data_IF_254049398656
#
_entry.id   IF_254049398656
#
_cell.length_a   1.000
_cell.length_b   1.000
_cell.length_c   1.000
_cell.angle_alpha   90.00
_cell.angle_beta   90.00
_cell.angle_gamma   90.00
#
_symmetry.space_group_name_H-M   'P 1'
#
loop_
_entity.id
_entity.type
_entity.pdbx_description
1 polymer ?
#
# COMPACT_ATOMS: atom_id res chain seq x y z
N UNK A 1 -3.04 13.02 -11.33
CA UNK A 1 -2.61 11.55 -11.69
C UNK A 1 -1.95 11.76 -12.62
N UNK A 2 -0.81 10.72 -12.46
CA UNK A 2 0.19 10.70 -13.58
C UNK A 2 -0.42 9.73 -15.20
N UNK A 3 0.19 10.09 -16.31
CA UNK A 3 -0.47 9.86 -17.78
C UNK A 3 0.42 8.91 -18.13
N UNK A 4 1.38 8.31 -17.69
CA UNK A 4 2.02 7.57 -18.57
C UNK A 4 2.42 6.10 -17.75
N UNK A 5 2.47 4.83 -18.66
CA UNK A 5 2.14 3.71 -17.40
C UNK A 5 3.66 3.54 -16.98
N UNK A 6 5.03 4.03 -17.54
CA UNK A 6 6.25 3.76 -16.58
C UNK A 6 6.42 4.96 -15.14
N UNK A 7 5.38 5.47 -15.45
CA UNK A 7 5.15 6.81 -13.84
C UNK A 7 4.18 5.80 -12.75
N UNK A 8 3.65 5.77 -13.84
CA UNK A 8 2.25 4.56 -12.43
C UNK A 8 3.08 3.61 -12.15
N UNK A 9 4.28 2.67 -12.70
CA UNK A 9 4.47 1.12 -12.24
C UNK A 9 5.55 1.74 -11.15
N UNK A 10 6.62 2.35 -11.54
CA UNK A 10 7.53 2.99 -10.30
C UNK A 10 6.97 3.39 -8.97
N UNK A 11 5.42 4.33 -9.22
CA UNK A 11 4.35 4.61 -8.17
C UNK A 11 3.86 3.55 -7.16
N UNK A 12 3.91 2.22 -8.15
CA UNK A 12 3.07 1.27 -7.77
C UNK A 12 4.40 0.09 -6.91
N UNK A 13 5.32 0.27 -7.01
CA UNK A 13 6.33 -0.21 -6.44
C UNK A 13 6.85 0.72 -5.41
N UNK A 14 7.00 1.91 -5.21
CA UNK A 14 6.80 2.86 -3.82
C UNK A 14 5.94 2.55 -3.17
N UNK A 15 4.24 2.66 -3.33
CA UNK A 15 3.56 1.97 -2.67
C UNK A 15 3.52 0.56 -2.00
N UNK A 16 3.78 -0.27 -2.83
CA UNK A 16 4.26 -1.51 -2.12
C UNK A 16 5.45 -1.85 -1.26
N UNK A 17 6.44 -1.27 -1.53
CA UNK A 17 7.51 -1.10 -0.48
C UNK A 17 6.67 -0.58 0.67
N UNK A 18 6.00 0.72 0.68
CA UNK A 18 5.57 1.46 2.17
C UNK A 18 4.65 0.38 2.53
N UNK A 19 3.99 -0.66 1.84
CA UNK A 19 2.56 -1.99 2.33
C UNK A 19 3.57 -2.87 3.43
N UNK A 20 5.06 -3.09 2.54
CA UNK A 20 5.68 -4.14 3.44
C UNK A 20 5.86 -3.65 4.86
N UNK A 21 6.68 -2.16 4.46
CA UNK A 21 6.64 -1.58 5.82
C UNK A 21 5.99 -1.17 7.06
N UNK A 22 4.86 -1.30 6.75
CA UNK A 22 3.09 -1.14 7.50
C UNK A 22 3.02 -2.72 8.32
N UNK A 23 3.57 -3.46 7.35
CA UNK A 23 3.12 -4.80 7.74
C UNK A 23 4.30 -5.53 8.82
N UNK A 24 5.72 -4.85 8.57
CA UNK A 24 6.90 -4.99 9.36
C UNK A 24 6.58 -4.04 10.52
N UNK A 25 5.89 -3.17 10.34
CA UNK A 25 5.36 -2.23 11.57
C UNK A 25 4.43 -3.36 12.66
N UNK A 26 3.27 -3.15 11.77
CA UNK A 26 2.28 -4.07 12.78
C UNK A 26 3.18 -5.85 13.36
N UNK A 27 3.96 -5.85 12.67
CA UNK A 27 4.78 -7.42 13.31
C UNK A 27 5.43 -6.84 14.37
N UNK A 28 6.21 -5.85 14.29
CA UNK A 28 7.26 -5.56 15.29
C UNK A 28 6.41 -5.04 16.79
N UNK A 29 5.22 -4.57 16.52
CA UNK A 29 4.40 -3.89 17.92
C UNK A 29 3.56 -5.21 18.39
N UNK A 30 3.15 -6.08 17.79
CA UNK A 30 3.11 -6.86 18.51
C UNK A 30 3.95 -8.10 19.04
N UNK A 31 4.74 -7.85 18.16
CA UNK A 31 6.16 -8.67 18.94
C UNK A 31 6.39 -8.30 20.23
N UNK A 32 6.43 -7.17 20.32
CA UNK A 32 6.84 -6.25 21.59
C UNK A 32 6.35 -6.17 22.85
N UNK A 33 4.48 -6.41 22.22
CA UNK A 33 3.46 -5.85 23.67
C UNK A 33 4.16 -7.07 24.32
N UNK A 34 3.76 -6.27 25.60
CA UNK A 34 3.84 -7.56 27.09
C UNK A 34 2.42 -7.10 27.81
N UNK A 35 1.43 -7.62 27.56
CA UNK A 35 -0.27 -7.58 28.05
C UNK A 35 0.38 -7.51 29.18
N UNK A 36 0.52 -8.39 30.19
CA UNK A 36 0.86 -8.51 31.39
C UNK A 36 2.13 -7.62 31.90
N UNK A 37 3.08 -6.77 31.41
CA UNK A 37 3.36 -5.69 31.87
C UNK A 37 2.57 -4.44 31.84
N UNK A 38 1.26 -4.51 31.06
CA UNK A 38 -0.21 -3.73 30.32
C UNK A 38 0.80 -2.75 29.26
N UNK A 39 2.00 -3.42 29.05
CA UNK A 39 2.39 -2.43 27.28
C UNK A 39 1.75 -3.29 26.13
N UNK A 40 1.17 -2.56 25.82
CA UNK A 40 0.07 -3.05 24.37
C UNK A 40 0.22 -1.43 23.31
N UNK A 41 -0.37 -1.74 22.17
CA UNK A 41 0.12 -1.04 20.93
C UNK A 41 -1.19 -1.27 19.85
N UNK A 42 -2.50 -1.40 20.78
CA UNK A 42 -3.77 -1.40 19.77
C UNK A 42 -4.03 -0.10 18.58
N UNK A 43 -3.18 1.09 19.32
CA UNK A 43 -3.86 2.29 18.48
C UNK A 43 -3.05 2.34 17.08
N UNK A 44 -1.52 2.25 17.78
CA UNK A 44 -0.78 1.93 16.26
C UNK A 44 -0.52 0.93 15.47
N UNK A 45 -0.77 -0.51 16.06
CA UNK A 45 -1.32 -1.38 15.41
C UNK A 45 -2.80 -1.22 14.20
N UNK A 46 -3.57 -0.78 14.85
CA UNK A 46 -4.75 -0.08 13.89
C UNK A 46 -5.15 0.72 12.48
N UNK A 47 -3.61 1.56 13.32
CA UNK A 47 -3.29 2.87 11.97
C UNK A 47 -2.74 2.23 11.22
N UNK A 48 -1.23 1.85 11.79
CA UNK A 48 -0.64 0.76 10.49
C UNK A 48 -1.49 0.20 9.46
N UNK A 49 -2.55 -0.85 10.15
CA UNK A 49 -2.83 -1.76 9.20
C UNK A 49 -3.90 -1.13 8.37
N UNK A 50 -4.67 0.52 9.05
CA UNK A 50 -5.35 1.56 8.29
C UNK A 50 -4.87 1.80 6.92
N UNK A 51 -3.19 2.11 7.54
CA UNK A 51 -2.41 2.84 6.17
C UNK A 51 -2.00 2.22 5.13
N UNK A 52 -2.14 0.90 5.61
CA UNK A 52 -1.56 -0.46 4.39
C UNK A 52 -3.26 -0.77 3.71
N UNK A 53 -3.79 -0.45 4.00
CA UNK A 53 -5.24 -0.82 3.30
C UNK A 53 -5.78 0.77 2.11
N UNK A 54 -5.16 1.53 2.82
CA UNK A 54 -5.02 2.96 1.59
C UNK A 54 -3.97 2.63 1.16
N UNK A 55 -2.96 2.07 1.01
CA UNK A 55 -1.66 2.35 0.31
C UNK A 55 -2.31 0.84 -0.64
N UNK A 56 -2.90 -0.20 -0.19
CA UNK A 56 -3.95 -0.70 -1.47
C UNK A 56 -4.68 -0.56 -2.49
N UNK A 57 -5.58 0.13 -2.04
CA UNK A 57 -6.29 1.13 -2.73
C UNK A 57 -5.81 1.83 -3.42
N UNK A 58 -4.60 2.80 -3.09
CA UNK A 58 -4.09 3.51 -3.91
C UNK A 58 -3.42 3.04 -5.00
N UNK A 59 -2.34 1.71 -4.76
CA UNK A 59 -2.00 1.25 -5.77
C UNK A 59 -3.09 0.33 -6.48
N UNK A 60 -4.26 0.16 -5.98
CA UNK A 60 -5.19 -0.49 -7.31
C UNK A 60 -5.91 0.66 -8.45
N UNK A 61 -5.69 1.82 -7.78
CA UNK A 61 -6.39 2.58 -8.86
C UNK A 61 -5.57 3.28 -9.73
N UNK A 62 -3.97 2.92 -9.70
CA UNK A 62 -3.43 3.05 -10.64
C UNK A 62 -3.07 1.97 -11.15
N UNK A 63 -2.99 0.59 -11.15
CA UNK A 63 -3.53 -0.39 -11.97
C UNK A 63 -4.76 -0.12 -12.89
N UNK A 64 -5.93 0.17 -12.56
CA UNK A 64 -6.93 0.30 -13.25
C UNK A 64 -6.66 1.79 -14.08
N UNK A 65 -6.05 2.53 -13.86
CA UNK A 65 -5.15 3.42 -14.73
C UNK A 65 -4.59 3.11 -15.87
N UNK A 66 -3.13 2.34 -15.92
CA UNK A 66 -2.52 0.96 -16.61
C UNK A 66 -3.40 0.59 -17.27
N UNK A 67 -4.63 -0.41 -16.96
CA UNK A 67 -5.16 -1.26 -17.57
C UNK A 67 -5.93 -0.57 -19.01
N UNK A 68 -6.72 0.91 -18.43
CA UNK A 68 -7.18 2.05 -19.20
C UNK A 68 -6.45 2.31 -20.61
N UNK A 69 -5.11 2.47 -20.01
CA UNK A 69 -4.14 3.40 -20.98
C UNK A 69 -3.46 2.52 -21.73
N UNK A 70 -3.49 0.81 -21.66
CA UNK A 70 -3.40 -0.27 -22.26
C UNK A 70 -4.12 -0.39 -23.40
N UNK A 71 -5.48 -0.10 -22.60
CA UNK A 71 -6.58 -0.67 -23.54
C UNK A 71 -6.73 0.33 -24.86
N UNK A 72 -6.79 1.48 -24.40
CA UNK A 72 -6.49 2.92 -25.21
C UNK A 72 -5.79 2.46 -26.59
N UNK A 73 -4.43 2.77 -26.23
CA UNK A 73 -3.58 2.45 -26.96
C UNK A 73 -3.86 1.22 -27.88
N UNK A 74 -4.19 0.43 -27.74
CA UNK A 74 -4.72 -0.91 -28.56
C UNK A 74 -5.52 -0.56 -29.10
N UNK A 75 -6.47 0.22 -29.15
CA UNK A 75 -8.10 0.47 -29.33
C UNK A 75 -7.73 1.34 -31.09
N UNK A 76 -5.97 2.08 -30.67
CA UNK A 76 -5.50 2.84 -31.51
C UNK A 76 -4.98 2.60 -33.02
N UNK A 77 -5.45 0.90 -33.24
CA UNK A 77 -5.07 0.35 -34.52
C UNK A 77 -6.13 -0.56 -34.90
#
# INVERSE_FOLDING_TARGET
MPNSIPELEAQMALLEEERRACEATVRRLCETERPDEGICFAQEIHQARQRKLQLEVQRELRRVRINRLRLDANSMF
#
